data_IF_760441417122
#
_entry.id   IF_760441417122
#
_cell.length_a   1.000
_cell.length_b   1.000
_cell.length_c   1.000
_cell.angle_alpha   90.00
_cell.angle_beta   90.00
_cell.angle_gamma   90.00
#
_symmetry.space_group_name_H-M   'P 1'
#
loop_
_entity.id
_entity.type
_entity.pdbx_description
1 polymer ?
#
# COMPACT_ATOMS: atom_id res chain seq x y z
N UNK A 1 -12.32 -20.15 -35.51
CA UNK A 1 -13.28 -19.77 -35.23
C UNK A 1 -13.32 -18.63 -36.46
N UNK A 2 -12.57 -18.33 -36.77
CA UNK A 2 -12.63 -17.09 -38.34
C UNK A 2 -13.68 -17.71 -39.13
N UNK A 3 -13.43 -18.96 -39.33
CA UNK A 3 -13.45 -20.03 -40.80
C UNK A 3 -14.92 -19.86 -40.59
N UNK A 4 -14.92 -20.31 -39.59
CA UNK A 4 -16.68 -20.66 -39.31
C UNK A 4 -17.84 -19.40 -39.25
N UNK A 5 -17.37 -18.34 -38.99
CA UNK A 5 -18.16 -17.37 -38.98
C UNK A 5 -18.31 -16.73 -40.40
N UNK A 6 -17.20 -17.17 -41.40
CA UNK A 6 -16.99 -16.55 -42.52
C UNK A 6 -18.14 -17.54 -43.43
N UNK A 7 -18.21 -18.78 -43.09
CA UNK A 7 -18.99 -19.82 -43.78
C UNK A 7 -20.38 -19.57 -43.41
N UNK A 8 -20.88 -19.30 -42.16
CA UNK A 8 -22.20 -18.83 -42.22
C UNK A 8 -22.82 -17.48 -42.54
N UNK A 9 -21.62 -16.68 -42.45
CA UNK A 9 -21.83 -15.34 -43.06
C UNK A 9 -22.60 -15.56 -44.66
N UNK A 10 -21.38 -15.92 -45.45
CA UNK A 10 -21.35 -16.63 -46.95
C UNK A 10 -22.67 -17.18 -47.10
N UNK A 11 -22.92 -18.19 -45.97
CA UNK A 11 -24.43 -19.23 -46.40
C UNK A 11 -25.70 -18.62 -46.28
N UNK A 12 -25.48 -17.76 -45.33
CA UNK A 12 -26.87 -16.61 -45.35
C UNK A 12 -26.44 -15.72 -46.21
N UNK A 13 -26.01 -15.02 -46.57
CA UNK A 13 -26.05 -14.03 -47.94
C UNK A 13 -26.66 -14.75 -49.31
N UNK A 14 -26.09 -16.15 -49.76
CA UNK A 14 -26.60 -16.87 -50.59
C UNK A 14 -27.76 -17.01 -50.26
N UNK A 15 -28.48 -17.33 -49.44
CA UNK A 15 -29.83 -18.15 -49.09
C UNK A 15 -30.80 -16.65 -49.12
N UNK A 16 -29.98 -15.51 -48.98
CA UNK A 16 -30.91 -14.38 -49.11
C UNK A 16 -31.06 -14.01 -50.62
N UNK A 17 -30.26 -14.20 -51.33
CA UNK A 17 -29.95 -14.17 -52.89
C UNK A 17 -31.16 -15.02 -53.72
N UNK A 18 -31.50 -16.20 -53.19
CA UNK A 18 -32.12 -17.04 -53.78
C UNK A 18 -33.35 -17.68 -53.73
N UNK A 19 -33.57 -16.90 -52.72
CA UNK A 19 -35.39 -16.81 -51.87
C UNK A 19 -35.71 -15.18 -52.12
N UNK A 20 -36.69 -15.12 -53.14
CA UNK A 20 -37.32 -14.05 -53.48
C UNK A 20 -38.63 -13.31 -52.28
N UNK A 21 -38.49 -14.22 -51.27
CA UNK A 21 -39.00 -14.47 -50.06
C UNK A 21 -38.04 -13.56 -48.99
N UNK A 22 -39.28 -11.93 -48.36
CA UNK A 22 -38.61 -11.31 -47.04
C UNK A 22 -37.71 -11.83 -46.22
N UNK A 23 -37.10 -11.36 -45.81
CA UNK A 23 -36.11 -11.53 -44.41
C UNK A 23 -36.59 -12.46 -43.58
N UNK A 24 -36.56 -13.35 -43.34
CA UNK A 24 -36.63 -14.12 -41.92
C UNK A 24 -35.97 -13.75 -40.70
N UNK A 25 -36.97 -12.95 -39.98
CA UNK A 25 -36.75 -12.64 -38.94
C UNK A 25 -35.66 -13.36 -37.96
N UNK A 26 -36.33 -14.43 -37.67
CA UNK A 26 -35.78 -15.39 -36.53
C UNK A 26 -34.89 -15.28 -36.83
N UNK A 27 -34.11 -16.21 -38.18
CA UNK A 27 -32.76 -16.18 -38.28
C UNK A 27 -31.81 -15.04 -37.93
N UNK A 28 -32.40 -14.24 -38.83
CA UNK A 28 -31.73 -12.45 -38.29
C UNK A 28 -31.55 -12.23 -37.76
N UNK A 29 -32.69 -12.59 -36.08
CA UNK A 29 -32.53 -12.14 -34.80
C UNK A 29 -31.47 -12.91 -33.76
N UNK A 30 -31.30 -14.09 -34.39
CA UNK A 30 -30.68 -15.15 -33.81
C UNK A 30 -29.04 -14.56 -34.08
N UNK A 31 -29.00 -14.40 -35.52
CA UNK A 31 -27.35 -14.00 -35.62
C UNK A 31 -27.07 -12.39 -35.16
N UNK A 32 -27.77 -11.47 -35.52
CA UNK A 32 -27.95 -10.59 -34.75
C UNK A 32 -27.30 -10.53 -33.06
N UNK A 33 -28.08 -11.17 -32.39
CA UNK A 33 -27.64 -11.41 -30.80
C UNK A 33 -26.18 -12.07 -30.39
N UNK A 34 -26.12 -13.35 -31.66
CA UNK A 34 -24.14 -13.60 -31.10
C UNK A 34 -23.34 -12.54 -31.80
N UNK A 35 -23.87 -11.91 -32.78
CA UNK A 35 -22.73 -10.68 -33.07
C UNK A 35 -22.85 -9.72 -31.75
N UNK A 36 -23.88 -9.14 -31.05
CA UNK A 36 -23.51 -8.45 -29.94
C UNK A 36 -22.74 -9.25 -29.11
N UNK A 37 -23.19 -10.34 -28.96
CA UNK A 37 -22.82 -10.78 -27.78
C UNK A 37 -20.59 -11.40 -28.31
N UNK A 38 -20.71 -11.70 -29.73
CA UNK A 38 -18.81 -11.36 -29.82
C UNK A 38 -18.41 -10.11 -29.38
N UNK A 39 -19.21 -8.83 -29.96
CA UNK A 39 -18.54 -7.74 -29.74
C UNK A 39 -18.28 -7.63 -28.32
N UNK A 40 -19.58 -7.90 -27.47
CA UNK A 40 -19.42 -7.21 -26.01
C UNK A 40 -18.03 -8.02 -25.07
N UNK A 41 -18.01 -9.63 -25.79
CA UNK A 41 -16.97 -10.08 -25.34
C UNK A 41 -15.64 -9.91 -25.62
N UNK A 42 -15.75 -9.04 -27.15
CA UNK A 42 -13.96 -8.52 -27.77
C UNK A 42 -14.13 -7.62 -26.88
N UNK A 43 -15.04 -6.67 -25.94
CA UNK A 43 -14.61 -5.49 -25.41
C UNK A 43 -14.55 -5.50 -24.00
N UNK A 44 -15.26 -6.67 -23.66
CA UNK A 44 -14.53 -7.02 -22.52
C UNK A 44 -13.14 -7.47 -21.98
N UNK A 45 -12.35 -8.62 -22.95
CA UNK A 45 -11.31 -8.21 -23.41
C UNK A 45 -10.26 -7.70 -23.55
N UNK A 46 -10.80 -6.51 -24.18
CA UNK A 46 -9.60 -5.48 -24.62
C UNK A 46 -9.88 -4.33 -22.93
N UNK A 47 -10.81 -4.45 -22.26
CA UNK A 47 -10.46 -3.69 -21.15
C UNK A 47 -9.98 -4.73 -20.35
N UNK A 48 -9.89 -5.85 -19.53
CA UNK A 48 -9.36 -6.43 -19.35
C UNK A 48 -7.98 -6.50 -19.76
N UNK A 49 -7.01 -6.40 -20.98
CA UNK A 49 -6.06 -6.38 -21.32
C UNK A 49 -5.09 -5.37 -21.00
N UNK A 50 -5.99 -3.73 -21.58
CA UNK A 50 -5.38 -2.36 -21.94
C UNK A 50 -5.79 -1.48 -20.89
N UNK A 51 -7.35 -2.07 -19.67
CA UNK A 51 -7.96 -1.14 -18.95
C UNK A 51 -8.62 0.07 -19.71
N UNK A 52 -9.51 0.34 -18.96
CA UNK A 52 -10.30 1.88 -19.51
C UNK A 52 -9.76 2.46 -20.01
N UNK A 53 -9.86 3.06 -21.24
CA UNK A 53 -9.52 4.41 -21.68
C UNK A 53 -10.01 5.23 -21.07
N UNK A 54 -9.03 6.57 -20.82
CA UNK A 54 -9.10 7.87 -20.17
C UNK A 54 -10.68 8.69 -20.84
N UNK A 55 -11.32 8.87 -21.79
CA UNK A 55 -12.54 8.91 -22.26
C UNK A 55 -13.47 8.35 -21.73
N UNK A 56 -13.46 6.85 -22.09
CA UNK A 56 -14.73 6.08 -21.46
C UNK A 56 -14.59 6.40 -19.78
N UNK A 57 -13.78 6.61 -19.37
CA UNK A 57 -13.44 6.65 -17.90
C UNK A 57 -14.55 7.54 -17.08
N UNK A 58 -14.09 8.99 -17.89
CA UNK A 58 -14.81 10.14 -17.42
C UNK A 58 -16.25 9.98 -18.21
N UNK A 59 -16.68 9.10 -18.97
CA UNK A 59 -18.27 9.41 -18.67
C UNK A 59 -19.21 8.35 -18.17
N UNK A 60 -18.24 7.49 -17.82
CA UNK A 60 -18.84 6.12 -16.49
C UNK A 60 -18.57 6.86 -15.10
N UNK A 61 -17.59 7.49 -14.74
CA UNK A 61 -17.40 7.74 -13.40
C UNK A 61 -18.28 9.58 -13.68
N UNK A 62 -18.62 9.67 -12.70
CA UNK A 62 -19.02 10.67 -11.69
C UNK A 62 -17.80 11.58 -11.47
N UNK A 63 -17.43 12.74 -11.95
CA UNK A 63 -16.16 13.63 -12.02
C UNK A 63 -16.27 13.55 -9.94
N UNK A 64 -15.53 13.06 -9.61
CA UNK A 64 -15.15 13.46 -7.88
C UNK A 64 -15.01 14.95 -7.85
N UNK A 65 -15.60 15.72 -7.47
CA UNK A 65 -15.59 17.25 -7.47
C UNK A 65 -14.89 17.14 -5.71
N UNK A 66 -13.84 17.84 -5.51
CA UNK A 66 -13.16 17.84 -4.34
C UNK A 66 -12.43 16.49 -3.64
N UNK A 67 -11.35 17.03 -4.66
CA UNK A 67 -9.66 16.80 -4.24
C UNK A 67 -9.63 15.03 -2.82
N UNK A 68 -10.26 14.12 -3.11
CA UNK A 68 -10.52 12.76 -2.69
C UNK A 68 -9.84 12.35 -3.40
N UNK A 69 -8.24 12.14 -3.34
CA UNK A 69 -8.17 10.40 -3.59
C UNK A 69 -8.71 9.37 -3.45
N UNK A 70 -9.50 8.97 -4.50
CA UNK A 70 -10.04 8.04 -4.29
C UNK A 70 -9.14 6.67 -3.86
N UNK A 71 -8.42 6.10 -3.03
CA UNK A 71 -7.66 4.78 -3.05
C UNK A 71 -8.52 3.86 -3.16
N UNK A 72 -8.35 2.65 -4.43
CA UNK A 72 -9.30 1.19 -4.38
C UNK A 72 -8.89 0.82 -3.20
N UNK A 73 -9.30 0.37 -2.59
CA UNK A 73 -8.73 -0.93 -2.23
C UNK A 73 -8.43 -2.68 -2.82
N UNK A 74 -9.00 -2.42 -4.06
CA UNK A 74 -8.85 -3.62 -4.93
C UNK A 74 -7.33 -2.84 -5.81
N UNK A 75 -6.03 -3.29 -5.38
CA UNK A 75 -5.25 -2.52 -6.91
C UNK A 75 -5.80 -3.52 -7.34
N UNK A 76 -6.32 -2.82 -8.68
CA UNK A 76 -6.06 -2.52 -10.28
C UNK A 76 -4.89 -2.57 -10.35
N UNK A 77 -3.82 -3.36 -11.21
CA UNK A 77 -2.71 -3.09 -11.44
C UNK A 77 -2.47 -1.99 -12.81
N UNK A 78 -2.69 -0.92 -12.11
CA UNK A 78 -1.94 0.11 -12.33
C UNK A 78 -0.56 0.28 -12.88
N UNK A 79 0.06 -0.17 -13.96
CA UNK A 79 1.48 -0.65 -14.37
C UNK A 79 2.24 0.68 -13.98
N UNK A 80 2.07 2.01 -13.57
CA UNK A 80 2.72 3.11 -12.91
C UNK A 80 3.48 2.90 -11.93
N UNK A 81 2.39 2.26 -10.71
CA UNK A 81 2.43 1.98 -9.65
C UNK A 81 3.35 0.80 -8.70
N UNK A 82 3.48 -0.32 -9.85
CA UNK A 82 4.21 -1.11 -9.63
C UNK A 82 5.98 -0.72 -9.77
N UNK A 83 6.32 0.43 -10.47
CA UNK A 83 8.24 0.57 -11.05
C UNK A 83 8.68 1.59 -9.31
N UNK A 84 7.11 2.26 -8.75
CA UNK A 84 7.73 3.02 -7.97
C UNK A 84 7.45 2.44 -6.42
N UNK A 85 6.13 1.37 -6.54
CA UNK A 85 6.28 -0.01 -5.22
C UNK A 85 7.79 -0.26 -5.26
N UNK A 86 8.48 -1.11 -6.29
CA UNK A 86 9.68 -1.72 -6.51
C UNK A 86 11.03 -0.84 -6.19
N UNK A 87 10.89 0.34 -6.94
CA UNK A 87 12.07 1.29 -6.15
C UNK A 87 11.92 2.05 -4.68
N UNK A 88 10.98 1.93 -4.43
CA UNK A 88 10.55 1.74 -2.76
C UNK A 88 11.39 0.85 -2.04
N UNK A 89 10.62 -0.30 -2.38
CA UNK A 89 10.66 -1.76 -1.85
C UNK A 89 12.24 -1.96 -2.27
N UNK A 90 13.17 -1.87 -3.22
CA UNK A 90 14.56 -1.58 -3.32
C UNK A 90 15.69 -1.03 -2.48
N UNK A 91 15.05 0.74 -1.96
CA UNK A 91 15.37 1.62 -1.18
C UNK A 91 15.62 1.18 0.11
N UNK A 92 14.26 0.71 0.42
CA UNK A 92 14.00 0.10 1.87
C UNK A 92 15.30 -1.13 1.94
N UNK A 93 14.57 -1.86 0.76
CA UNK A 93 15.69 -3.41 0.94
C UNK A 93 17.64 -2.39 1.35
N UNK A 94 18.05 -1.86 0.58
CA UNK A 94 19.43 -1.10 1.00
C UNK A 94 19.42 -0.45 2.37
N UNK A 95 18.55 0.11 2.79
CA UNK A 95 18.68 0.80 3.46
C UNK A 95 18.79 -0.51 5.09
N UNK A 96 18.17 -1.49 4.95
CA UNK A 96 17.74 -2.28 5.84
C UNK A 96 19.25 -3.07 5.82
N UNK A 97 20.06 -3.44 4.67
CA UNK A 97 21.46 -3.83 4.19
C UNK A 97 22.82 -3.09 4.87
N UNK A 98 22.25 -1.88 4.58
CA UNK A 98 23.39 -0.64 5.63
C UNK A 98 23.37 -0.87 7.22
N UNK A 99 22.06 -0.82 7.36
CA UNK A 99 21.68 -1.28 8.94
C UNK A 99 22.15 -2.23 9.55
N UNK A 100 22.44 -3.46 8.65
CA UNK A 100 22.67 -4.95 9.32
C UNK A 100 24.32 -4.56 9.51
N UNK A 101 24.78 -4.38 8.03
CA UNK A 101 26.01 -3.75 8.04
C UNK A 101 27.29 -2.80 8.87
N UNK A 102 26.21 -2.29 9.38
CA UNK A 102 26.71 -0.82 10.60
C UNK A 102 26.74 -1.64 12.01
N UNK A 103 25.92 -2.64 12.00
CA UNK A 103 25.82 -3.96 13.57
C UNK A 103 25.46 -2.87 14.81
N UNK A 104 24.44 -1.24 14.70
CA UNK A 104 24.27 -1.12 15.82
C UNK A 104 23.48 -1.51 16.92
N UNK A 105 23.94 -1.92 18.28
CA UNK A 105 23.56 -2.48 18.99
C UNK A 105 22.46 -1.52 19.77
N UNK A 106 21.06 -1.58 19.95
CA UNK A 106 19.86 -1.00 20.44
C UNK A 106 19.07 -1.66 21.69
N UNK A 107 19.40 -0.95 22.45
CA UNK A 107 18.75 -1.98 23.67
C UNK A 107 17.89 -0.25 24.05
N UNK A 108 16.11 -1.14 24.14
CA UNK A 108 15.29 -0.07 24.82
C UNK A 108 14.25 -0.72 25.71
N UNK A 109 13.53 0.32 26.51
CA UNK A 109 12.59 -0.28 27.23
C UNK A 109 12.39 1.25 27.87
N UNK A 110 11.36 0.88 28.51
CA UNK A 110 10.75 1.77 30.08
C UNK A 110 11.30 1.21 31.54
N UNK A 111 11.70 2.48 31.80
CA UNK A 111 12.45 3.00 33.29
C UNK A 111 11.00 2.49 34.25
N UNK A 112 10.55 1.57 34.62
CA UNK A 112 9.30 0.90 35.52
C UNK A 112 8.15 0.46 34.89
N UNK A 113 6.93 0.53 35.51
CA UNK A 113 5.77 0.17 34.80
C UNK A 113 5.20 1.07 33.63
N UNK A 114 4.27 0.61 33.03
CA UNK A 114 3.53 1.85 32.00
C UNK A 114 2.50 1.80 32.51
N UNK A 115 1.95 2.91 33.37
CA UNK A 115 0.38 2.93 33.08
C UNK A 115 -0.15 3.92 32.57
N UNK A 116 -1.71 3.87 31.98
CA UNK A 116 -2.61 4.93 31.44
C UNK A 116 -2.18 6.54 32.13
N UNK A 117 -2.33 7.06 31.49
CA UNK A 117 -2.43 8.74 31.79
C UNK A 117 -1.29 8.88 32.80
N UNK A 118 -0.22 8.06 32.90
CA UNK A 118 1.38 7.99 33.71
C UNK A 118 2.30 8.39 33.14
N UNK A 119 3.29 9.52 33.84
CA UNK A 119 4.21 9.69 32.73
C UNK A 119 5.74 8.83 33.08
N UNK A 120 5.95 8.26 31.87
CA UNK A 120 7.02 7.07 31.81
C UNK A 120 8.02 7.45 31.09
N UNK A 121 9.28 7.49 31.51
CA UNK A 121 10.53 7.20 31.13
C UNK A 121 10.91 6.64 29.98
N UNK A 122 10.94 6.54 29.00
CA UNK A 122 11.18 5.96 27.79
C UNK A 122 12.83 5.63 27.39
N UNK A 123 13.49 4.81 27.44
CA UNK A 123 15.23 4.61 27.74
C UNK A 123 15.67 4.04 26.44
N UNK A 124 16.84 4.15 25.50
CA UNK A 124 17.27 4.16 24.40
C UNK A 124 19.21 4.09 24.79
N UNK A 125 19.30 2.50 24.63
CA UNK A 125 20.98 2.44 24.77
C UNK A 125 21.76 2.47 23.27
N UNK A 126 22.46 3.03 23.09
CA UNK A 126 22.75 2.77 21.12
C UNK A 126 24.14 2.56 21.58
N UNK A 127 24.73 1.54 20.53
CA UNK A 127 26.26 0.79 21.28
C UNK A 127 26.70 0.24 19.32
N UNK A 128 27.94 0.48 19.18
CA UNK A 128 28.57 -0.31 17.88
C UNK A 128 28.22 -1.23 17.88
N UNK A 129 28.58 -2.04 16.85
CA UNK A 129 29.68 -3.47 16.77
C UNK A 129 30.29 -4.00 18.05
N UNK A 130 31.34 -3.15 18.09
CA UNK A 130 32.32 -2.96 19.09
C UNK A 130 32.17 -2.62 20.46
N UNK A 131 30.81 -2.02 21.10
CA UNK A 131 30.52 -1.80 22.10
C UNK A 131 30.25 -0.63 22.94
N UNK A 132 31.09 0.24 21.92
CA UNK A 132 31.25 1.83 21.95
C UNK A 132 29.88 2.69 22.03
N UNK A 133 29.37 3.30 22.99
CA UNK A 133 28.43 4.09 22.73
C UNK A 133 28.59 4.91 21.83
N UNK A 134 27.01 5.12 20.59
CA UNK A 134 27.01 6.06 20.07
C UNK A 134 26.57 7.22 20.45
N UNK A 135 27.53 8.57 20.40
CA UNK A 135 27.32 9.58 20.96
C UNK A 135 26.61 10.63 19.92
N UNK A 136 25.85 12.00 20.41
CA UNK A 136 25.31 12.79 19.75
C UNK A 136 24.26 12.18 18.33
N UNK A 137 23.77 11.54 18.42
CA UNK A 137 22.89 10.88 17.33
C UNK A 137 21.64 11.57 17.78
N UNK A 138 20.51 12.33 16.76
CA UNK A 138 19.26 12.44 16.95
C UNK A 138 18.53 11.41 16.88
N UNK A 139 17.51 10.56 17.81
CA UNK A 139 16.90 9.33 18.73
C UNK A 139 15.54 10.08 18.58
N UNK A 140 14.47 9.62 17.53
CA UNK A 140 12.75 10.30 17.51
C UNK A 140 12.13 9.09 17.55
N UNK A 141 11.35 8.94 18.09
CA UNK A 141 10.27 7.66 17.77
C UNK A 141 8.78 8.27 18.23
N UNK A 142 7.70 7.05 17.40
CA UNK A 142 6.26 7.46 17.97
C UNK A 142 6.01 6.34 18.41
N UNK A 143 4.69 6.16 19.18
CA UNK A 143 4.15 5.21 19.75
C UNK A 143 2.78 5.54 18.81
N UNK A 144 2.63 4.59 17.73
CA UNK A 144 0.76 4.39 16.86
C UNK A 144 -0.02 3.42 18.01
N UNK A 145 -1.10 3.86 17.70
CA UNK A 145 -2.31 2.84 18.42
C UNK A 145 -3.24 2.66 17.11
N UNK A 146 -2.93 1.20 17.14
CA UNK A 146 -3.74 -0.08 15.52
C UNK A 146 -4.81 0.77 15.49
N UNK A 147 -5.53 0.92 16.47
CA UNK A 147 -7.41 1.06 16.66
C UNK A 147 -7.49 2.49 16.47
N UNK A 148 -6.80 3.50 16.47
CA UNK A 148 -6.84 5.10 16.92
C UNK A 148 -5.58 5.84 16.57
N UNK A 149 -5.80 6.63 15.44
CA UNK A 149 -4.10 7.28 15.07
C UNK A 149 -4.27 8.24 15.47
N UNK A 150 -5.75 9.28 15.59
CA UNK A 150 -5.51 10.21 16.75
C UNK A 150 -4.72 10.39 18.06
N UNK A 151 -4.36 9.35 18.66
CA UNK A 151 -3.87 8.88 19.77
C UNK A 151 -2.22 8.94 19.82
N UNK A 152 -1.99 8.59 18.47
CA UNK A 152 -0.53 8.57 18.09
C UNK A 152 0.79 9.68 18.68
N UNK A 153 1.47 9.43 19.50
CA UNK A 153 2.18 9.97 20.06
C UNK A 153 3.46 9.98 19.55
N UNK A 154 4.17 11.16 19.73
CA UNK A 154 5.32 11.91 18.88
C UNK A 154 6.22 12.15 20.07
N UNK A 155 7.54 11.65 19.46
CA UNK A 155 8.61 12.20 20.71
C UNK A 155 9.97 12.06 20.39
N UNK A 156 11.05 12.92 20.93
CA UNK A 156 12.55 12.75 20.54
C UNK A 156 12.86 12.77 21.54
N UNK A 157 13.94 11.76 22.11
CA UNK A 157 14.76 11.69 23.51
C UNK A 157 16.18 12.84 23.27
N UNK A 158 16.39 12.74 24.98
CA UNK A 158 17.70 13.65 24.86
C UNK A 158 18.58 12.62 25.32
N UNK A 159 19.66 12.86 24.69
CA UNK A 159 21.07 12.32 25.22
C UNK A 159 21.44 12.41 26.94
N UNK A 160 21.38 11.60 27.83
CA UNK A 160 21.58 11.85 29.62
C UNK A 160 22.71 11.53 29.63
N UNK A 161 23.47 10.45 29.05
CA UNK A 161 24.65 10.21 29.32
C UNK A 161 24.90 9.33 28.06
N UNK A 162 26.47 9.05 28.11
CA UNK A 162 26.94 8.78 26.28
C UNK A 162 26.36 7.70 26.05
N UNK A 163 25.74 7.59 24.18
CA UNK A 163 25.13 6.75 24.15
C UNK A 163 24.15 6.18 24.27
N UNK A 164 23.24 7.05 25.39
CA UNK A 164 21.92 6.87 26.10
C UNK A 164 21.11 8.01 26.11
N UNK A 165 19.76 8.21 25.39
CA UNK A 165 18.80 8.46 25.09
C UNK A 165 17.93 8.49 26.21
N UNK A 166 16.87 9.74 26.54
CA UNK A 166 16.07 9.33 27.49
C UNK A 166 14.58 10.53 27.16
N UNK A 167 13.59 9.97 27.44
CA UNK A 167 12.61 11.50 27.37
C UNK A 167 11.04 10.48 28.14
N UNK A 168 10.87 11.62 29.13
CA UNK A 168 9.10 11.00 29.46
C UNK A 168 8.24 11.20 28.27
N UNK A 169 7.30 9.66 28.77
CA UNK A 169 6.01 9.97 27.37
C UNK A 169 4.68 9.53 28.39
N UNK A 170 3.74 10.18 28.05
CA UNK A 170 2.33 9.80 28.68
C UNK A 170 1.93 9.26 27.53
N UNK A 171 1.24 7.86 27.92
CA UNK A 171 0.30 6.94 27.13
C UNK A 171 -0.82 7.21 27.84
N UNK A 172 -2.15 7.89 27.06
CA UNK A 172 -3.67 8.32 27.09
C UNK A 172 -4.55 6.82 27.45
N UNK A 173 -3.96 5.74 26.92
CA UNK A 173 -4.68 4.18 26.76
C UNK A 173 -4.11 3.27 27.02
N UNK A 174 -4.49 2.80 27.48
CA UNK A 174 -4.45 1.01 27.87
C UNK A 174 -4.22 0.24 26.13
N UNK A 175 -3.65 -0.40 26.46
CA UNK A 175 -3.43 -1.86 25.35
C UNK A 175 -2.42 -1.85 24.53
N UNK A 176 -2.29 -2.01 23.58
CA UNK A 176 -0.97 -2.41 22.60
C UNK A 176 -0.74 -1.00 21.99
N UNK A 177 0.56 -1.05 22.00
CA UNK A 177 1.22 0.08 21.16
C UNK A 177 2.20 -0.46 20.08
N UNK A 178 2.01 0.41 19.12
CA UNK A 178 3.44 -0.08 18.16
C UNK A 178 4.48 1.06 18.33
N UNK A 179 5.79 0.98 18.34
CA UNK A 179 6.96 2.16 18.50
C UNK A 179 7.68 1.33 17.09
N UNK A 180 7.33 3.44 16.48
CA UNK A 180 8.62 3.41 15.49
C UNK A 180 9.73 4.28 16.25
N UNK A 181 11.18 4.01 15.70
CA UNK A 181 12.07 4.20 16.72
C UNK A 181 13.04 4.93 15.17
N UNK A 182 13.58 6.14 15.23
CA UNK A 182 14.92 6.64 14.43
C UNK A 182 15.45 7.02 15.01
N UNK A 183 16.62 6.52 14.66
CA UNK A 183 18.23 7.06 15.00
C UNK A 183 18.82 7.47 14.25
N UNK A 184 19.19 8.84 13.90
CA UNK A 184 20.40 9.46 13.12
C UNK A 184 21.48 10.01 13.99
N UNK A 185 22.75 9.38 12.62
CA UNK A 185 23.64 10.19 13.60
C UNK A 185 24.07 10.41 11.80
N UNK A 186 25.02 11.43 11.60
CA UNK A 186 24.82 11.86 10.56
C UNK A 186 24.12 11.70 8.96
N UNK A 187 24.74 11.52 8.19
CA UNK A 187 24.22 10.30 7.11
C UNK A 187 23.31 8.63 7.42
N UNK A 188 23.64 8.70 8.48
CA UNK A 188 23.52 7.05 8.95
C UNK A 188 21.83 7.31 9.73
N UNK A 189 20.87 6.53 9.49
CA UNK A 189 20.00 6.32 9.83
C UNK A 189 19.23 4.38 10.36
N UNK A 190 19.01 4.54 11.58
CA UNK A 190 18.82 3.45 11.62
C UNK A 190 17.15 3.03 12.19
N UNK A 191 16.18 2.21 11.85
CA UNK A 191 15.19 2.46 12.36
C UNK A 191 15.08 1.37 12.80
N UNK A 192 13.48 0.75 13.84
CA UNK A 192 13.25 0.13 15.07
C UNK A 192 11.78 -0.01 14.95
N UNK A 193 11.23 -0.89 14.82
CA UNK A 193 9.96 -1.14 14.97
C UNK A 193 9.85 -2.30 16.30
N UNK A 194 8.94 -1.96 16.90
CA UNK A 194 8.98 -2.71 18.66
C UNK A 194 7.48 -2.86 18.82
N UNK A 195 6.90 -3.60 19.44
CA UNK A 195 5.24 -3.52 20.25
C UNK A 195 5.59 -3.26 21.80
N UNK A 196 4.78 -2.25 22.54
CA UNK A 196 4.58 -2.51 24.01
C UNK A 196 3.22 -2.67 24.23
N UNK A 197 3.01 -2.45 26.00
CA UNK A 197 1.45 -3.05 26.16
C UNK A 197 1.50 -2.18 27.58
N UNK A 198 0.72 -1.58 27.71
CA UNK A 198 0.10 -0.44 28.53
C UNK A 198 -0.92 -0.81 29.65
N UNK A 199 -0.53 -1.47 31.19
CA UNK A 199 -1.84 -1.69 31.67
C UNK A 199 -2.68 -0.51 32.07
N UNK A 200 -4.14 -0.94 32.33
CA UNK A 200 -4.61 -0.36 32.94
C UNK A 200 -4.44 -0.98 34.32
N UNK A 201 -4.13 0.27 35.18
CA UNK A 201 -4.49 0.03 36.31
C UNK A 201 -5.98 -0.09 36.98
#
# INVERSE_FOLDING_TARGET
GIYLLVSLACGMLLNLRASGQGLHWGPAAITGFFIVVAILGALFVSVAERGLTPSLWSWLMPTADNGRKVTSVFPGVISHDFHQKEALYNQYLQQVERQRQRGWQVQKGWLGEVSVNESSVFRVAVRTREGEPVTGAEVAGQFLRPSDTRQDVVFALKETAPGVYEQAVVLALAGSWNLVLHIRKGEDLHEIRAVTQVSSR
#
